data_IF_012589094462
#
_entry.id   IF_012589094462
#
_cell.length_a   1.000
_cell.length_b   1.000
_cell.length_c   1.000
_cell.angle_alpha   90.00
_cell.angle_beta   90.00
_cell.angle_gamma   90.00
#
_symmetry.space_group_name_H-M   'P 1'
#
loop_
_entity.id
_entity.type
_entity.pdbx_description
1 polymer ?
#
# COMPACT_ATOMS: atom_id res chain seq x y z
N UNK A 1 14.64 33.87 13.93
CA UNK A 1 14.41 33.29 12.52
C UNK A 1 15.11 31.51 12.49
N UNK A 2 16.19 30.95 12.61
CA UNK A 2 16.61 30.03 12.53
C UNK A 2 15.97 29.21 13.77
N UNK A 3 14.94 29.72 14.89
CA UNK A 3 14.36 28.78 15.89
C UNK A 3 13.10 28.38 14.97
N UNK A 4 12.48 29.11 14.07
CA UNK A 4 10.89 29.23 13.98
C UNK A 4 11.11 28.54 12.37
N UNK A 5 12.38 28.20 11.52
CA UNK A 5 12.40 27.41 10.28
C UNK A 5 12.87 26.05 10.95
N UNK A 6 13.67 25.82 12.06
CA UNK A 6 13.78 24.48 12.92
C UNK A 6 12.64 23.66 13.22
N UNK A 7 11.51 24.69 14.35
CA UNK A 7 10.56 23.89 14.49
C UNK A 7 9.29 23.70 13.21
N UNK A 8 9.35 24.82 11.67
CA UNK A 8 8.59 24.47 10.26
C UNK A 8 8.88 23.10 9.91
N UNK A 9 10.20 22.78 10.12
CA UNK A 9 10.67 21.55 9.40
C UNK A 9 10.10 19.99 10.36
N UNK A 10 10.25 20.05 11.40
CA UNK A 10 10.00 19.16 12.55
C UNK A 10 8.08 18.69 12.26
N UNK A 11 7.43 19.92 11.94
CA UNK A 11 6.25 19.65 12.43
C UNK A 11 5.89 19.10 10.41
N UNK A 12 6.49 19.41 9.73
CA UNK A 12 6.35 18.51 8.13
C UNK A 12 6.46 17.27 8.27
N UNK A 13 7.70 16.56 8.95
CA UNK A 13 8.14 15.07 9.04
C UNK A 13 7.22 14.56 9.49
N UNK A 14 6.34 14.45 10.46
CA UNK A 14 5.36 14.32 11.39
C UNK A 14 4.02 13.95 10.39
N UNK A 15 3.63 15.06 9.51
CA UNK A 15 2.64 14.78 8.38
C UNK A 15 2.84 13.86 7.65
N UNK A 16 4.24 13.39 6.89
CA UNK A 16 4.58 12.11 5.99
C UNK A 16 4.36 10.70 6.58
N UNK A 17 4.29 10.35 7.82
CA UNK A 17 4.35 9.52 8.66
C UNK A 17 2.33 8.88 8.59
N UNK A 18 1.54 9.40 7.73
CA UNK A 18 0.52 9.07 7.78
C UNK A 18 -0.21 8.56 6.40
N UNK A 19 1.33 8.51 5.82
CA UNK A 19 1.01 7.21 4.60
C UNK A 19 0.97 6.21 4.25
N UNK A 20 -0.07 5.84 5.28
CA UNK A 20 0.19 4.03 5.17
C UNK A 20 -0.90 3.70 4.30
N UNK A 21 -0.62 3.05 3.00
CA UNK A 21 -1.47 2.20 2.01
C UNK A 21 -2.30 1.58 2.30
N UNK A 22 -3.55 1.67 2.11
CA UNK A 22 -4.81 0.93 2.28
C UNK A 22 -4.88 -0.56 2.04
N UNK A 23 -4.08 -0.98 1.81
CA UNK A 23 -3.52 -2.48 1.17
C UNK A 23 -2.54 -3.25 2.36
N UNK A 24 -1.95 -2.27 2.94
CA UNK A 24 -1.41 -2.54 4.50
C UNK A 24 -2.57 -3.03 6.07
N UNK A 25 -3.25 -2.61 5.51
CA UNK A 25 -4.53 -3.02 7.15
C UNK A 25 -5.31 -3.44 5.75
N UNK A 26 -5.48 -5.25 5.15
CA UNK A 26 -6.11 -5.02 4.34
C UNK A 26 -5.90 -6.77 5.63
N UNK A 27 -6.95 -7.65 5.74
CA UNK A 27 -6.68 -8.77 6.14
C UNK A 27 -6.20 -9.66 5.31
N UNK A 28 -5.48 -11.18 5.43
CA UNK A 28 -4.21 -12.19 4.80
C UNK A 28 -5.57 -12.67 3.85
N UNK A 29 -6.88 -13.31 4.30
CA UNK A 29 -7.40 -13.56 3.50
C UNK A 29 -8.28 -12.76 2.39
N UNK A 30 -8.39 -11.39 2.83
CA UNK A 30 -8.83 -10.81 1.92
C UNK A 30 -7.87 -10.08 0.56
N UNK A 31 -6.81 -10.20 1.27
CA UNK A 31 -5.51 -9.66 0.27
C UNK A 31 -5.59 -10.78 -0.71
N UNK A 32 -5.69 -12.50 -0.78
CA UNK A 32 -5.73 -13.60 -1.13
C UNK A 32 -6.42 -13.16 -2.08
N UNK A 33 -8.23 -13.11 -1.77
CA UNK A 33 -9.10 -13.44 -2.32
C UNK A 33 -8.89 -12.21 -3.36
N UNK A 34 -8.38 -10.88 -2.73
CA UNK A 34 -8.25 -9.75 -4.54
C UNK A 34 -7.20 -9.77 -5.21
N UNK A 35 -6.44 -10.62 -4.76
CA UNK A 35 -5.16 -11.33 -5.41
C UNK A 35 -5.56 -12.31 -6.43
N UNK A 36 -6.54 -13.36 -5.96
CA UNK A 36 -7.63 -14.41 -6.88
C UNK A 36 -8.24 -13.78 -7.56
N UNK A 37 -8.93 -12.84 -7.19
CA UNK A 37 -9.57 -11.78 -8.31
C UNK A 37 -8.81 -11.23 -9.26
N UNK A 38 -7.65 -10.41 -9.18
CA UNK A 38 -7.18 -9.89 -10.07
C UNK A 38 -6.11 -11.16 -11.05
N UNK A 39 -6.02 -12.08 -10.61
CA UNK A 39 -5.37 -12.64 -11.93
C UNK A 39 -6.53 -13.59 -12.65
N UNK A 40 -7.96 -13.47 -12.24
CA UNK A 40 -9.55 -14.11 -13.14
C UNK A 40 -9.74 -13.17 -14.03
N UNK A 41 -9.13 -11.69 -13.57
CA UNK A 41 -9.92 -10.78 -14.69
C UNK A 41 -9.39 -10.60 -16.38
N UNK A 42 -10.42 -10.76 -17.41
CA UNK A 42 -9.30 -10.99 -18.37
C UNK A 42 -9.42 -9.54 -19.19
N UNK A 43 -10.24 -8.70 -18.87
CA UNK A 43 -9.92 -6.91 -19.45
C UNK A 43 -10.53 -6.37 -18.31
N UNK A 44 -9.68 -5.72 -17.54
CA UNK A 44 -9.58 -5.13 -16.23
C UNK A 44 -9.55 -3.61 -16.91
N UNK A 45 -10.64 -2.51 -16.10
CA UNK A 45 -11.01 -1.29 -16.53
C UNK A 45 -9.24 -0.93 -15.84
N UNK A 46 -9.02 0.62 -16.69
CA UNK A 46 -8.21 1.58 -16.04
C UNK A 46 -8.13 1.54 -14.61
N UNK A 47 -8.91 1.81 -13.84
CA UNK A 47 -9.16 1.60 -12.32
C UNK A 47 -8.54 0.30 -11.79
N UNK A 48 -9.63 -0.48 -12.23
CA UNK A 48 -9.36 -2.23 -11.78
C UNK A 48 -7.26 -2.63 -11.93
N UNK A 49 -6.78 -1.91 -13.09
CA UNK A 49 -5.29 -2.51 -13.55
C UNK A 49 -4.52 -1.54 -12.02
N UNK A 50 -4.93 -0.90 -11.65
CA UNK A 50 -4.40 0.60 -10.64
C UNK A 50 -4.59 -0.38 -9.43
N UNK A 51 -5.63 -1.12 -8.90
CA UNK A 51 -6.02 -1.76 -8.00
C UNK A 51 -5.20 -3.12 -7.93
N UNK A 52 -4.95 -3.81 -8.97
CA UNK A 52 -4.53 -5.12 -8.88
C UNK A 52 -3.03 -4.73 -8.81
N UNK A 53 -2.17 -4.03 -9.58
CA UNK A 53 -0.51 -3.63 -9.04
C UNK A 53 -0.79 -2.99 -7.42
N UNK A 54 -1.56 -2.42 -6.69
CA UNK A 54 -1.29 -2.09 -5.64
C UNK A 54 -1.42 -3.38 -4.73
N UNK A 55 -2.70 -4.28 -5.29
CA UNK A 55 -2.35 -5.84 -4.46
C UNK A 55 -1.43 -6.58 -4.64
N UNK A 56 -0.38 -6.64 -5.70
CA UNK A 56 0.64 -7.11 -5.98
C UNK A 56 1.85 -6.76 -5.33
N UNK A 57 1.59 -5.17 -4.91
CA UNK A 57 2.66 -4.23 -4.34
C UNK A 57 2.84 -5.06 -2.97
N UNK A 58 1.57 -4.84 -2.64
CA UNK A 58 1.55 -5.63 -1.03
C UNK A 58 1.72 -6.93 -0.53
N UNK A 59 1.29 -7.87 -1.59
CA UNK A 59 1.81 -9.32 -1.68
C UNK A 59 3.05 -9.37 -1.61
N UNK A 60 4.03 -8.67 -2.98
CA UNK A 60 5.35 -8.59 -3.08
C UNK A 60 6.09 -7.94 -1.49
N UNK A 61 5.85 -6.96 -1.08
CA UNK A 61 6.06 -6.37 0.47
C UNK A 61 5.84 -7.55 1.46
N UNK A 62 4.75 -8.42 1.97
CA UNK A 62 4.30 -9.19 2.46
C UNK A 62 5.30 -10.43 2.64
N UNK A 63 5.47 -10.64 1.62
CA UNK A 63 6.95 -12.02 0.79
C UNK A 63 8.02 -11.47 1.49
N UNK A 64 8.84 -10.14 1.04
CA UNK A 64 9.74 -9.25 1.85
C UNK A 64 10.08 -10.23 3.12
N UNK A 65 8.96 -9.82 4.33
CA UNK A 65 8.62 -10.08 5.10
C UNK A 65 8.53 -11.54 5.74
N UNK A 66 8.71 -12.46 4.81
CA UNK A 66 8.29 -14.18 4.80
C UNK A 66 6.70 -14.30 5.03
N UNK A 67 5.77 -13.58 4.71
CA UNK A 67 4.59 -14.19 4.40
C UNK A 67 3.81 -14.34 3.13
N UNK A 68 3.74 -15.46 3.17
CA UNK A 68 3.20 -16.18 1.41
C UNK A 68 2.19 -16.12 1.51
N UNK A 69 1.15 -15.01 1.49
CA UNK A 69 -0.74 -15.32 1.35
C UNK A 69 -0.91 -14.91 -0.24
N UNK A 70 0.12 -14.69 -0.87
CA UNK A 70 -0.19 -14.73 -2.28
C UNK A 70 0.93 -15.59 -2.86
#
# INVERSE_FOLDING_TARGET
>A
MKIIFTSALLSSAVLLAACESKWQKLPDDQLAAKASDCAAIADPSSAMIQVCKNVTRECERRRDNGVYIC
#
